data_IF_831209434458
#
_entry.id   IF_831209434458
#
_cell.length_a   1.000
_cell.length_b   1.000
_cell.length_c   1.000
_cell.angle_alpha   90.00
_cell.angle_beta   90.00
_cell.angle_gamma   90.00
#
_symmetry.space_group_name_H-M   'P 1'
#
loop_
_entity.id
_entity.type
_entity.pdbx_description
1 polymer ?
#
# COMPACT_ATOMS: atom_id res chain seq x y z
N UNK A 1 4.10 4.13 18.64
CA UNK A 1 5.22 5.15 19.48
C UNK A 1 6.06 5.93 18.20
N UNK A 2 6.45 4.83 16.93
CA UNK A 2 7.16 5.26 15.70
C UNK A 2 6.40 6.04 14.86
N UNK A 3 4.82 5.96 14.27
CA UNK A 3 3.67 6.66 13.63
C UNK A 3 4.21 7.95 14.35
N UNK A 4 4.04 8.61 15.52
CA UNK A 4 4.14 9.81 16.58
C UNK A 4 5.94 10.37 15.87
N UNK A 5 6.51 9.72 15.97
CA UNK A 5 7.96 10.15 15.72
C UNK A 5 7.56 10.33 14.13
N UNK A 6 7.45 9.51 13.28
CA UNK A 6 6.91 10.02 11.65
C UNK A 6 6.49 10.89 11.62
N UNK A 7 5.61 11.28 12.22
CA UNK A 7 4.84 12.42 12.21
C UNK A 7 5.08 13.84 12.56
N UNK A 8 6.75 13.62 13.37
CA UNK A 8 7.36 14.89 14.10
C UNK A 8 6.29 15.44 15.04
N UNK A 9 5.69 15.05 15.74
CA UNK A 9 4.90 15.62 16.75
C UNK A 9 5.54 16.39 17.76
N UNK A 10 5.19 17.81 17.75
CA UNK A 10 5.81 18.45 18.77
C UNK A 10 5.63 17.60 20.35
N UNK A 11 6.44 17.79 21.39
CA UNK A 11 5.97 16.88 22.71
C UNK A 11 6.33 15.71 22.31
N UNK A 12 6.39 15.01 21.51
CA UNK A 12 6.64 13.65 20.77
C UNK A 12 5.64 12.41 21.39
N UNK A 13 6.02 11.28 21.51
CA UNK A 13 5.19 10.52 22.16
C UNK A 13 4.60 10.85 22.83
N UNK A 14 5.35 11.20 24.05
CA UNK A 14 4.67 11.34 25.91
C UNK A 14 3.65 12.29 25.35
N UNK A 15 3.29 13.44 25.13
CA UNK A 15 2.32 14.13 24.95
C UNK A 15 1.55 13.31 24.62
N UNK A 16 1.34 12.95 22.89
CA UNK A 16 0.11 12.22 22.34
C UNK A 16 -0.39 11.28 23.37
N UNK A 17 0.49 10.41 23.84
CA UNK A 17 0.06 9.46 24.84
C UNK A 17 -0.92 9.93 25.93
N UNK A 18 -0.82 11.22 26.63
CA UNK A 18 -1.02 12.11 27.76
C UNK A 18 -2.86 12.55 26.91
N UNK A 19 -3.05 13.00 25.73
CA UNK A 19 -3.79 13.38 25.13
C UNK A 19 -5.26 12.16 25.05
N UNK A 20 -4.30 11.16 24.26
CA UNK A 20 -5.30 9.94 23.64
C UNK A 20 -5.68 9.18 24.86
N UNK A 21 -4.85 9.22 26.40
CA UNK A 21 -5.72 8.94 27.73
C UNK A 21 -6.41 9.42 28.29
N UNK A 22 -6.37 10.70 28.08
CA UNK A 22 -7.51 11.96 28.59
C UNK A 22 -8.43 11.62 28.12
N UNK A 23 -8.23 11.33 26.42
CA UNK A 23 -9.37 10.66 25.28
C UNK A 23 -10.06 9.58 25.68
N UNK A 24 -9.32 8.30 26.23
CA UNK A 24 -9.79 7.42 26.87
C UNK A 24 -10.84 7.50 28.19
N UNK A 25 -10.37 7.96 28.95
CA UNK A 25 -11.36 8.51 30.08
C UNK A 25 -12.23 9.03 29.82
N UNK A 26 -12.81 10.28 28.88
CA UNK A 26 -13.65 10.66 28.31
C UNK A 26 -14.55 9.56 27.26
N UNK A 27 -13.98 8.78 27.25
CA UNK A 27 -15.04 7.61 26.57
C UNK A 27 -14.98 7.55 24.64
N UNK A 28 -14.03 8.88 24.39
CA UNK A 28 -13.78 8.99 22.82
C UNK A 28 -13.17 8.87 22.18
N UNK A 29 -11.92 7.68 22.86
CA UNK A 29 -11.07 6.72 22.33
C UNK A 29 -11.43 5.47 23.47
N UNK A 30 -10.96 4.30 22.49
CA UNK A 30 -10.75 3.27 22.75
C UNK A 30 -9.20 2.71 22.83
N UNK A 31 -8.39 2.10 23.84
CA UNK A 31 -7.41 1.27 23.97
C UNK A 31 -7.67 0.09 23.22
N UNK A 32 -6.49 -0.80 22.46
CA UNK A 32 -6.37 -1.96 22.55
C UNK A 32 -5.30 -1.94 21.32
N UNK A 33 -5.05 -3.46 20.84
CA UNK A 33 -4.38 -3.69 19.80
C UNK A 33 -5.24 -3.71 18.39
N UNK A 34 -4.97 -3.00 17.49
CA UNK A 34 -6.28 -2.44 16.32
C UNK A 34 -5.24 -3.15 15.23
N UNK A 35 -4.01 -2.72 15.23
CA UNK A 35 -3.06 -2.59 13.82
C UNK A 35 -1.88 -4.04 14.26
N UNK A 36 -1.91 -5.15 13.62
CA UNK A 36 -0.56 -5.65 14.18
C UNK A 36 0.57 -5.26 14.36
N UNK A 37 1.50 -5.36 14.56
CA UNK A 37 3.11 -5.20 14.80
C UNK A 37 3.63 -3.84 14.97
N UNK A 38 2.29 -2.67 15.18
CA UNK A 38 2.86 -1.46 15.36
C UNK A 38 2.69 -1.58 17.21
N UNK A 39 2.67 -2.66 17.90
CA UNK A 39 3.02 -2.57 19.72
C UNK A 39 1.79 -1.90 20.08
N UNK A 40 2.40 -1.92 21.57
CA UNK A 40 1.19 -1.41 21.99
C UNK A 40 0.90 -0.54 22.53
N UNK A 41 0.29 0.47 23.08
CA UNK A 41 -0.56 1.43 22.86
C UNK A 41 -1.05 2.39 21.87
N UNK A 42 -2.52 1.75 21.67
CA UNK A 42 -2.97 1.91 20.12
C UNK A 42 -4.47 2.16 20.87
N UNK A 43 -4.92 3.52 20.06
CA UNK A 43 -5.77 4.48 20.55
C UNK A 43 -6.75 4.04 19.12
N UNK A 44 -7.94 4.49 19.56
CA UNK A 44 -8.72 4.49 18.20
C UNK A 44 -10.59 4.99 18.86
N UNK A 45 -10.94 6.03 17.97
CA UNK A 45 -12.02 6.04 17.98
C UNK A 45 -13.47 5.12 18.26
N UNK A 46 -14.07 5.13 19.00
CA UNK A 46 -14.92 3.83 19.51
C UNK A 46 -16.23 3.63 17.99
N UNK A 47 -16.37 4.58 17.14
CA UNK A 47 -17.13 4.25 15.90
C UNK A 47 -15.78 3.19 15.00
N UNK A 48 -14.85 3.52 14.71
CA UNK A 48 -13.75 3.04 14.25
C UNK A 48 -13.57 1.59 14.75
N UNK A 49 -13.54 1.41 16.03
CA UNK A 49 -13.61 -0.21 16.21
C UNK A 49 -14.25 -0.75 16.06
N UNK A 50 -15.76 -0.23 15.80
CA UNK A 50 -16.92 -0.60 15.70
C UNK A 50 -17.00 -1.53 14.11
N UNK A 51 -16.43 -0.24 13.35
CA UNK A 51 -16.04 -0.50 12.18
C UNK A 51 -15.07 -1.34 11.50
N UNK A 52 -14.31 -2.04 12.28
CA UNK A 52 -13.21 -2.89 12.21
C UNK A 52 -13.85 -4.38 12.35
N UNK A 53 -14.57 -4.37 13.23
CA UNK A 53 -15.27 -5.47 14.14
C UNK A 53 -16.14 -5.88 12.65
N UNK A 54 -17.04 -4.60 11.98
CA UNK A 54 -18.02 -5.14 10.98
C UNK A 54 -16.94 -5.56 9.75
N UNK A 55 -15.70 -5.35 9.51
CA UNK A 55 -14.38 -5.83 8.38
C UNK A 55 -14.48 -7.22 8.87
N UNK A 56 -13.96 -7.57 10.38
CA UNK A 56 -13.43 -8.85 10.57
C UNK A 56 -14.64 -9.67 10.68
N UNK A 57 -15.77 -9.43 10.92
CA UNK A 57 -16.90 -10.32 10.64
C UNK A 57 -17.27 -10.82 8.45
N UNK A 58 -16.61 -10.60 7.82
CA UNK A 58 -16.68 -10.45 6.86
C UNK A 58 -16.65 -12.09 6.58
N UNK A 59 -17.73 -12.31 5.64
CA UNK A 59 -17.23 -14.21 5.34
C UNK A 59 -16.33 -14.18 4.53
N UNK A 60 -14.93 -15.69 5.11
CA UNK A 60 -13.85 -16.05 4.39
C UNK A 60 -14.30 -17.27 3.59
N UNK A 61 -13.99 -17.02 2.17
CA UNK A 61 -13.45 -16.21 1.17
C UNK A 61 -13.99 -15.15 0.98
N UNK A 62 -13.49 -13.78 1.22
CA UNK A 62 -14.10 -12.54 -0.13
C UNK A 62 -13.56 -12.37 -0.75
N UNK A 63 -13.81 -11.68 -2.37
CA UNK A 63 -13.33 -11.42 -2.82
C UNK A 63 -11.92 -10.82 -2.95
N UNK A 64 -10.90 -11.08 -3.60
CA UNK A 64 -9.44 -10.14 -3.26
C UNK A 64 -9.79 -8.59 -3.66
N UNK A 65 -9.80 -7.71 -2.36
CA UNK A 65 -9.86 -6.61 -2.52
C UNK A 65 -8.85 -5.93 -2.86
N UNK A 66 -8.39 -4.82 -3.86
CA UNK A 66 -7.14 -4.45 -4.51
C UNK A 66 -7.49 -2.91 -4.41
N UNK A 67 -6.67 -2.28 -4.32
CA UNK A 67 -6.52 -0.75 -3.36
C UNK A 67 -5.48 -0.15 -4.21
N UNK A 68 -5.65 0.19 -5.53
CA UNK A 68 -3.95 1.41 -5.95
C UNK A 68 -4.06 3.01 -5.68
N UNK A 69 -3.01 3.28 -4.93
CA UNK A 69 -2.97 4.77 -4.01
C UNK A 69 -1.89 5.19 -4.44
N UNK A 70 -1.47 6.68 -4.47
CA UNK A 70 -0.03 7.21 -4.23
C UNK A 70 0.66 7.29 -3.25
N UNK A 71 1.59 6.57 -3.36
CA UNK A 71 2.89 6.18 -1.87
C UNK A 71 2.93 7.15 -1.07
N UNK A 72 2.58 8.27 -1.41
CA UNK A 72 2.29 9.59 -0.11
C UNK A 72 0.96 9.89 0.11
N UNK A 73 0.10 9.12 -0.27
CA UNK A 73 -1.46 8.66 0.21
C UNK A 73 -1.18 9.00 1.65
N UNK A 74 -2.48 9.75 2.15
CA UNK A 74 -2.54 9.27 4.06
C UNK A 74 -3.42 8.15 4.10
N UNK A 75 -3.58 7.26 3.58
CA UNK A 75 -4.38 5.99 3.95
C UNK A 75 -3.52 5.05 3.59
N UNK A 76 -2.27 5.24 2.55
CA UNK A 76 -1.51 4.22 2.56
C UNK A 76 -0.30 4.33 4.37
N UNK A 77 -0.49 2.69 5.08
CA UNK A 77 0.08 3.12 5.97
C UNK A 77 2.15 2.97 6.35
N UNK A 78 2.58 2.40 4.95
CA UNK A 78 3.64 1.66 4.52
C UNK A 78 4.64 2.58 4.39
N UNK A 79 5.55 2.98 5.17
CA UNK A 79 6.72 4.13 5.11
C UNK A 79 5.90 5.69 5.93
N UNK A 80 5.39 5.21 6.98
CA UNK A 80 4.71 6.16 7.98
C UNK A 80 4.32 5.32 9.22
N UNK A 81 2.92 4.65 9.23
CA UNK A 81 2.66 4.29 10.66
C UNK A 81 3.37 2.42 10.37
N UNK A 82 3.26 1.98 9.36
CA UNK A 82 3.91 0.25 9.54
C UNK A 82 5.55 1.02 8.47
N UNK A 83 6.44 -0.01 8.53
CA UNK A 83 7.83 -0.06 8.02
C UNK A 83 7.46 -0.74 6.46
N UNK A 84 8.21 -0.61 5.38
CA UNK A 84 8.07 -1.20 4.66
C UNK A 84 8.77 -2.34 4.89
N UNK A 85 8.36 -3.29 3.73
CA UNK A 85 8.27 -4.83 3.76
C UNK A 85 9.68 -4.91 3.00
N UNK A 86 10.81 -6.04 3.99
CA UNK A 86 12.20 -6.29 3.52
C UNK A 86 11.61 -7.14 2.05
N UNK A 87 12.86 -6.89 1.12
CA UNK A 87 12.79 -7.52 0.26
C UNK A 87 14.46 -8.11 0.24
N UNK A 88 14.65 -9.46 0.59
CA UNK A 88 16.02 -9.89 -0.10
C UNK A 88 16.70 -9.72 -1.28
N UNK A 89 17.60 -9.70 -1.65
CA UNK A 89 18.82 -8.97 -2.57
C UNK A 89 18.62 -7.85 -3.49
N UNK A 90 17.22 -7.08 -3.08
CA UNK A 90 17.24 -6.10 -3.50
C UNK A 90 17.74 -4.81 -2.99
N UNK A 91 18.73 -3.80 -3.81
CA UNK A 91 19.18 -2.82 -3.59
C UNK A 91 18.00 -1.46 -3.33
N UNK A 92 17.47 -1.77 -4.55
CA UNK A 92 16.13 -0.29 -4.32
C UNK A 92 15.22 -0.96 -3.33
N UNK A 93 14.74 0.61 -2.73
CA UNK A 93 13.47 0.45 -1.88
C UNK A 93 12.73 1.60 -2.12
N UNK A 94 11.53 1.04 -1.55
CA UNK A 94 10.46 1.62 -1.33
C UNK A 94 10.24 3.28 -1.00
N UNK A 95 9.56 3.71 -1.13
CA UNK A 95 9.64 4.78 -0.54
C UNK A 95 8.23 6.03 -0.51
N UNK A 96 7.88 7.04 0.43
CA UNK A 96 6.72 8.28 0.06
C UNK A 96 7.42 8.83 -0.94
N UNK A 97 7.55 9.08 -2.09
CA UNK A 97 7.38 9.76 -2.81
C UNK A 97 7.08 10.27 -3.93
N UNK A 98 6.75 11.38 -4.41
CA UNK A 98 5.70 12.24 -5.25
C UNK A 98 5.95 11.23 -6.75
N UNK A 99 4.46 11.00 -6.90
CA UNK A 99 4.54 10.04 -8.48
C UNK A 99 4.38 8.80 -8.64
N UNK A 100 5.39 8.13 -7.12
CA UNK A 100 4.88 6.59 -6.76
C UNK A 100 3.81 5.81 -6.38
N UNK A 101 3.11 5.20 -6.43
CA UNK A 101 2.35 4.24 -6.73
C UNK A 101 2.60 2.84 -5.77
N UNK A 102 1.70 2.48 -4.81
CA UNK A 102 1.63 1.55 -4.09
C UNK A 102 -0.07 0.83 -4.27
N UNK A 103 0.25 -0.25 -4.50
CA UNK A 103 -1.16 -1.44 -4.92
C UNK A 103 -0.85 -2.02 -3.94
N UNK A 104 -2.38 -2.11 -3.15
CA UNK A 104 -2.37 -2.76 -1.57
C UNK A 104 -3.29 -4.15 -1.99
N UNK A 105 -3.35 -5.31 -1.84
CA UNK A 105 -4.70 -6.20 -1.87
C UNK A 105 -5.02 -6.93 -0.27
N UNK A 106 -5.92 -7.05 0.40
CA UNK A 106 -6.62 -6.92 1.34
C UNK A 106 -5.54 -6.40 2.58
N UNK A 107 -5.27 -5.00 2.25
CA UNK A 107 -4.11 -4.26 3.42
C UNK A 107 -2.90 -4.36 3.22
N UNK A 108 -2.88 -5.66 2.57
CA UNK A 108 -1.13 -6.25 2.19
C UNK A 108 -0.07 -5.33 1.03
N UNK A 109 0.67 -5.03 1.15
CA UNK A 109 1.68 -3.95 0.00
C UNK A 109 1.83 -5.42 -0.55
N UNK A 110 1.71 -5.42 -2.08
CA UNK A 110 1.92 -6.36 -3.22
C UNK A 110 2.74 -5.59 -4.06
N UNK A 111 2.60 -4.05 -4.88
CA UNK A 111 3.33 -3.80 -5.48
C UNK A 111 3.75 -2.15 -5.22
N UNK A 112 4.95 -1.91 -5.55
CA UNK A 112 5.20 -0.37 -5.58
C UNK A 112 5.75 -0.07 -6.62
N UNK A 113 5.61 1.05 -7.46
CA UNK A 113 5.63 1.06 -8.52
C UNK A 113 6.58 3.11 -8.67
N UNK A 114 7.73 2.94 -8.68
CA UNK A 114 8.66 4.59 -8.85
C UNK A 114 7.60 5.41 -9.65
N UNK A 115 7.98 6.73 -9.60
CA UNK A 115 7.71 7.58 -10.54
C UNK A 115 7.73 7.51 -12.00
N UNK A 116 7.08 7.14 -12.76
CA UNK A 116 6.67 7.04 -14.01
C UNK A 116 6.90 5.70 -14.59
N UNK A 117 6.72 4.91 -13.89
CA UNK A 117 6.50 3.44 -13.17
C UNK A 117 7.63 2.55 -14.04
N UNK A 118 8.90 3.13 -14.55
CA UNK A 118 9.92 2.02 -15.16
C UNK A 118 10.29 1.19 -13.83
N UNK A 119 10.20 1.46 -12.31
CA UNK A 119 10.79 0.44 -11.80
C UNK A 119 9.91 0.09 -10.64
N UNK A 120 9.34 -1.21 -10.50
CA UNK A 120 8.92 -1.59 -9.42
C UNK A 120 9.09 -2.60 -8.72
N UNK A 121 9.10 -2.53 -7.52
CA UNK A 121 8.73 -3.72 -6.31
C UNK A 121 7.91 -4.92 -6.21
N UNK A 122 7.91 -6.16 -6.50
CA UNK A 122 7.07 -7.07 -6.13
C UNK A 122 6.85 -7.35 -4.79
N UNK A 123 6.22 -7.54 -3.99
CA UNK A 123 5.74 -8.42 -2.52
C UNK A 123 5.38 -9.61 -2.26
N UNK A 124 4.80 -9.71 -3.72
CA UNK A 124 4.11 -10.76 -3.27
C UNK A 124 4.52 -11.90 -4.71
N UNK A 125 4.08 -13.23 -4.37
CA UNK A 125 4.50 -14.30 -5.86
C UNK A 125 3.35 -14.88 -6.36
N UNK A 126 2.18 -15.23 -5.56
CA UNK A 126 1.36 -15.42 -5.47
C UNK A 126 0.68 -14.88 -7.09
N UNK A 127 -0.15 -15.81 -8.11
CA UNK A 127 -0.23 -14.83 -9.56
C UNK A 127 -1.56 -14.31 -8.60
N UNK A 128 -2.61 -15.12 -8.18
CA UNK A 128 -3.92 -14.29 -8.15
C UNK A 128 -3.78 -13.29 -7.53
N UNK A 129 -3.53 -13.14 -6.39
CA UNK A 129 -2.77 -11.86 -5.83
C UNK A 129 -2.07 -10.58 -6.73
N UNK A 130 -1.24 -11.03 -7.35
CA UNK A 130 -0.59 -10.27 -8.60
C UNK A 130 -1.53 -9.62 -10.07
N UNK A 131 -2.48 -10.82 -9.88
CA UNK A 131 -3.35 -10.14 -10.93
C UNK A 131 -4.21 -9.46 -10.68
N UNK A 132 -5.19 -9.44 -9.41
CA UNK A 132 -5.45 -8.08 -8.26
C UNK A 132 -5.06 -7.02 -8.57
N UNK A 133 -3.76 -7.12 -7.84
CA UNK A 133 -2.89 -5.62 -7.90
C UNK A 133 -2.77 -5.05 -9.76
N UNK A 134 -2.29 -5.89 -10.63
CA UNK A 134 -2.20 -5.44 -12.24
C UNK A 134 -3.74 -4.87 -12.37
N UNK A 135 -4.82 -5.48 -12.04
CA UNK A 135 -6.03 -4.67 -12.61
C UNK A 135 -6.66 -3.78 -11.81
N UNK A 136 -6.27 -3.52 -10.61
CA UNK A 136 -6.29 -2.18 -9.57
C UNK A 136 -5.45 -1.26 -10.05
N UNK A 137 -4.40 -1.31 -10.65
CA UNK A 137 -3.52 -0.55 -10.75
C UNK A 137 -3.59 0.11 -12.09
N UNK A 138 -4.22 -0.59 -13.46
CA UNK A 138 -4.99 0.13 -14.48
C UNK A 138 -6.14 0.63 -14.10
N UNK A 139 -7.18 -0.04 -13.41
CA UNK A 139 -8.11 0.68 -13.09
C UNK A 139 -7.99 2.03 -12.48
N UNK A 140 -6.97 2.69 -11.45
CA UNK A 140 -7.12 3.30 -10.84
C UNK A 140 -5.93 4.22 -11.93
N UNK A 141 -5.34 3.70 -12.57
CA UNK A 141 -4.66 4.61 -13.90
C UNK A 141 -5.64 5.36 -14.76
N UNK A 142 -6.56 4.47 -14.84
CA UNK A 142 -7.81 5.19 -16.16
C UNK A 142 -8.67 5.96 -15.59
N UNK A 143 -8.70 5.50 -14.28
CA UNK A 143 -9.79 6.64 -13.74
C UNK A 143 -9.33 7.58 -13.44
N UNK A 144 -7.82 7.85 -12.95
CA UNK A 144 -7.33 9.01 -12.53
C UNK A 144 -6.53 9.87 -13.81
N UNK A 145 -6.98 9.31 -14.98
CA UNK A 145 -6.03 9.66 -15.94
C UNK A 145 -4.52 9.83 -15.80
N UNK A 146 -3.90 9.06 -15.33
CA UNK A 146 -2.55 8.88 -15.31
C UNK A 146 -1.72 9.17 -16.55
N UNK A 147 -0.64 9.70 -16.55
CA UNK A 147 0.13 9.82 -17.67
C UNK A 147 0.82 8.09 -18.32
N UNK A 148 0.96 7.67 -19.22
CA UNK A 148 1.69 6.21 -19.36
C UNK A 148 2.68 6.17 -18.62
N UNK A 149 2.52 4.91 -18.18
CA UNK A 149 3.46 4.05 -17.29
C UNK A 149 3.71 2.90 -18.16
N UNK A 150 4.90 2.67 -17.85
CA UNK A 150 6.29 1.90 -18.44
C UNK A 150 7.16 1.20 -17.48
N UNK A 151 6.25 0.14 -17.19
CA UNK A 151 7.19 -0.90 -16.39
C UNK A 151 8.26 -1.67 -17.11
N UNK A 152 9.79 -1.44 -16.75
CA UNK A 152 10.83 -1.89 -17.60
C UNK A 152 11.70 -3.31 -16.33
N UNK A 153 11.51 -3.11 -15.17
CA UNK A 153 12.10 -3.43 -14.33
C UNK A 153 10.85 -4.08 -13.07
N UNK A 154 11.14 -4.82 -12.16
CA UNK A 154 10.40 -5.82 -11.26
C UNK A 154 11.86 -6.33 -10.23
N UNK A 155 11.30 -5.61 -9.15
CA UNK A 155 12.71 -6.05 -8.28
C UNK A 155 13.93 -6.02 -9.02
N UNK A 156 14.69 -5.60 -9.85
CA UNK A 156 16.01 -5.51 -10.14
C UNK A 156 16.15 -6.38 -11.77
N UNK A 157 15.24 -7.53 -11.74
CA UNK A 157 14.76 -8.08 -12.98
C UNK A 157 13.89 -7.66 -14.16
N UNK A 158 14.49 -7.71 -15.11
CA UNK A 158 13.73 -6.92 -16.49
C UNK A 158 12.11 -7.59 -16.10
N UNK A 159 11.47 -6.81 -16.50
CA UNK A 159 9.92 -7.14 -16.37
C UNK A 159 9.40 -8.48 -17.24
N UNK A 160 9.98 -8.83 -18.66
CA UNK A 160 9.53 -9.72 -19.34
C UNK A 160 9.57 -11.27 -19.08
N UNK A 161 8.59 -12.21 -18.87
CA UNK A 161 8.69 -13.17 -17.94
C UNK A 161 8.62 -13.89 -16.93
N UNK A 162 8.47 -12.15 -16.07
CA UNK A 162 7.85 -11.85 -14.75
C UNK A 162 7.02 -12.66 -14.40
N UNK A 163 6.19 -12.88 -13.30
CA UNK A 163 4.56 -13.17 -12.86
C UNK A 163 3.85 -11.92 -12.76
N UNK A 164 4.73 -10.67 -12.62
CA UNK A 164 4.39 -9.71 -12.31
C UNK A 164 4.03 -9.12 -14.03
N UNK A 165 4.95 -9.77 -14.71
CA UNK A 165 4.75 -9.58 -16.41
C UNK A 165 3.50 -9.76 -16.65
N UNK A 166 3.40 -11.15 -16.42
CA UNK A 166 2.29 -11.94 -17.14
C UNK A 166 0.92 -10.99 -16.69
N UNK A 167 0.87 -10.84 -15.10
CA UNK A 167 -0.27 -10.12 -14.51
C UNK A 167 -0.30 -8.85 -15.41
N UNK A 168 0.04 -8.22 -15.30
CA UNK A 168 0.34 -6.36 -16.08
C UNK A 168 -0.41 -6.90 -17.51
N UNK A 169 0.30 -7.93 -18.35
CA UNK A 169 0.02 -8.24 -19.60
C UNK A 169 -1.82 -8.75 -19.70
N UNK A 170 -1.75 -9.29 -18.64
CA UNK A 170 -3.31 -9.57 -18.37
C UNK A 170 -4.38 -8.54 -18.23
N UNK A 171 -3.64 -7.89 -17.38
CA UNK A 171 -4.81 -6.47 -17.38
C UNK A 171 -4.80 -5.34 -18.48
N UNK A 172 -3.73 -5.53 -19.50
CA UNK A 172 -3.93 -4.78 -20.29
C UNK A 172 -2.77 -3.68 -20.70
N UNK A 173 -1.81 -3.80 -19.99
CA UNK A 173 -0.33 -3.52 -20.82
C UNK A 173 -0.10 -4.05 -22.22
N UNK A 174 0.90 -3.46 -22.66
CA UNK A 174 0.96 -3.82 -24.19
C UNK A 174 2.93 -3.89 -23.82
N UNK A 175 3.38 -5.31 -24.94
CA UNK A 175 4.74 -5.09 -25.36
C UNK A 175 4.89 -3.94 -25.61
N UNK A 176 6.64 -3.05 -25.20
CA UNK A 176 7.43 -2.11 -25.97
C UNK A 176 8.51 -1.94 -26.19
N UNK A 177 9.51 -1.65 -26.75
CA UNK A 177 10.77 -1.60 -26.68
C UNK A 177 11.56 -1.44 -25.51
N UNK A 178 10.85 -0.99 -24.38
CA UNK A 178 11.34 -0.82 -23.26
C UNK A 178 11.06 -1.68 -22.16
N UNK A 179 9.74 -2.10 -22.00
CA UNK A 179 8.77 -3.23 -21.00
C UNK A 179 7.52 -3.16 -20.73
N UNK A 180 6.73 -3.51 -20.46
CA UNK A 180 5.58 -3.30 -20.55
C UNK A 180 4.75 -1.65 -20.40
N UNK A 181 4.08 -1.34 -20.99
CA UNK A 181 2.94 -0.02 -21.02
C UNK A 181 2.26 -0.23 -21.09
N UNK A 182 1.23 0.79 -20.18
CA UNK A 182 0.02 1.33 -20.45
C UNK A 182 0.16 2.58 -20.51
N UNK A 183 -0.88 2.52 -21.90
CA UNK A 183 -1.33 3.45 -22.58
C UNK A 183 -2.19 4.65 -22.04
N UNK A 184 -2.43 5.88 -21.84
CA UNK A 184 -2.88 6.33 -21.55
C UNK A 184 -4.55 6.43 -22.62
N UNK A 185 -5.73 6.14 -21.99
CA UNK A 185 -6.68 6.26 -22.95
C UNK A 185 -7.09 8.17 -22.91
N UNK A 186 -7.32 8.41 -24.82
CA UNK A 186 -7.66 9.24 -24.89
C UNK A 186 -9.29 10.03 -24.42
#
# INVERSE_FOLDING_TARGET
RGSVQAEGMPGGFAQAYRILAGFEDSGHTRRGYFIEQLGAAQFAASATVDRLREFAALPDPAPLGALTLAATDPANPYGAALAWPALEGVAHRPGRKAGGLVTLVDGALVLYLERGGRSALAFSDDEEVLAAAARSLVETSRARRLDTLTVEQVSGVFVYGTAVGRALLAAGFVESSRGLTLRRQR
#
